data_IF_315474394473
#
_entry.id   IF_315474394473
#
_cell.length_a   1.000
_cell.length_b   1.000
_cell.length_c   1.000
_cell.angle_alpha   90.00
_cell.angle_beta   90.00
_cell.angle_gamma   90.00
#
_symmetry.space_group_name_H-M   'P 1'
#
loop_
_entity.id
_entity.type
_entity.pdbx_description
1 polymer ?
#
# COMPACT_ATOMS: atom_id res chain seq x y z
N UNK A 1 25.03 10.13 22.70
CA UNK A 1 23.88 11.69 22.15
C UNK A 1 22.83 12.07 23.33
N UNK A 2 22.93 13.11 23.73
CA UNK A 2 22.68 14.23 24.86
C UNK A 2 21.05 13.78 25.21
N UNK A 3 20.97 12.85 26.22
CA UNK A 3 19.19 12.87 26.20
C UNK A 3 18.71 14.20 26.64
N UNK A 4 19.21 15.59 26.94
CA UNK A 4 19.27 16.94 27.00
C UNK A 4 18.03 17.38 25.38
N UNK A 5 18.65 16.61 24.32
CA UNK A 5 17.85 17.50 23.22
C UNK A 5 16.86 16.64 22.40
N UNK A 6 16.09 15.29 23.47
CA UNK A 6 15.00 14.91 23.32
C UNK A 6 13.83 14.96 23.99
N UNK A 7 14.48 15.75 25.62
CA UNK A 7 13.52 16.74 26.27
C UNK A 7 12.68 17.68 25.47
N UNK A 8 13.43 18.60 24.50
CA UNK A 8 13.05 19.85 24.10
C UNK A 8 12.30 19.82 22.68
N UNK A 9 12.21 18.65 22.59
CA UNK A 9 11.17 18.26 21.33
C UNK A 9 10.37 17.20 21.42
N UNK A 10 8.56 17.01 22.37
CA UNK A 10 7.71 16.87 22.52
C UNK A 10 7.37 15.58 21.11
N UNK A 11 7.45 16.39 20.33
CA UNK A 11 7.32 15.43 18.64
C UNK A 11 8.14 14.40 18.55
N UNK A 12 9.53 14.66 18.83
CA UNK A 12 10.47 13.18 18.64
C UNK A 12 10.00 12.03 19.59
N UNK A 13 9.92 12.39 20.99
CA UNK A 13 9.58 11.81 21.87
C UNK A 13 8.20 10.84 21.30
N UNK A 14 7.30 11.43 20.79
CA UNK A 14 6.20 10.79 20.50
C UNK A 14 6.37 9.92 19.35
N UNK A 15 6.81 10.68 18.56
CA UNK A 15 7.57 9.72 17.59
C UNK A 15 8.21 8.23 17.76
N UNK A 16 9.27 8.44 18.90
CA UNK A 16 9.90 7.03 19.33
C UNK A 16 8.89 6.26 20.09
N UNK A 17 7.96 6.64 20.85
CA UNK A 17 7.06 5.71 21.60
C UNK A 17 5.95 5.32 21.34
N UNK A 18 5.93 5.81 19.48
CA UNK A 18 4.61 5.62 18.83
C UNK A 18 5.46 4.15 18.08
N UNK A 19 6.45 4.35 17.44
CA UNK A 19 7.86 3.70 16.78
C UNK A 19 7.59 1.99 17.71
N UNK A 20 7.96 2.10 19.18
CA UNK A 20 7.87 1.37 19.82
C UNK A 20 6.90 0.57 20.66
N UNK A 21 5.79 0.78 20.10
CA UNK A 21 4.14 0.44 20.61
C UNK A 21 3.20 1.19 21.81
N UNK A 22 4.47 2.14 22.23
CA UNK A 22 4.06 2.26 23.43
C UNK A 22 2.81 2.73 23.50
N UNK A 23 2.53 3.54 22.85
CA UNK A 23 1.14 4.56 22.76
C UNK A 23 -0.20 3.75 22.42
N UNK A 24 -0.09 2.54 21.93
CA UNK A 24 -1.49 1.18 21.94
C UNK A 24 -2.67 1.77 22.74
N UNK A 25 -2.36 2.31 24.09
CA UNK A 25 -3.80 2.62 24.77
C UNK A 25 -4.23 3.67 24.25
N UNK A 26 -3.25 4.65 23.80
CA UNK A 26 -3.96 6.48 23.16
C UNK A 26 -5.26 6.03 22.25
N UNK A 27 -6.18 7.07 22.84
CA UNK A 27 -7.53 6.43 21.89
C UNK A 27 -7.27 7.35 20.47
N UNK A 28 -7.71 6.55 19.67
CA UNK A 28 -7.33 6.93 18.02
C UNK A 28 -7.61 8.05 17.66
N UNK A 29 -9.13 8.93 18.43
CA UNK A 29 -8.41 10.50 17.59
C UNK A 29 -7.04 11.25 18.25
N UNK A 30 -7.12 11.19 19.62
CA UNK A 30 -5.70 11.80 19.89
C UNK A 30 -4.51 11.31 19.49
N UNK A 31 -4.33 10.03 18.76
CA UNK A 31 -3.03 9.57 18.47
C UNK A 31 -3.14 9.69 16.83
N UNK A 32 -4.12 10.04 16.25
CA UNK A 32 -4.32 10.41 14.64
C UNK A 32 -3.42 12.41 14.57
N UNK A 33 -4.84 12.66 15.64
CA UNK A 33 -4.04 14.44 16.02
C UNK A 33 -2.50 14.50 16.01
N UNK A 34 -2.24 14.02 16.70
CA UNK A 34 -0.37 13.99 17.17
C UNK A 34 0.19 13.27 15.91
N UNK A 35 0.13 12.48 15.45
CA UNK A 35 0.35 12.21 13.92
C UNK A 35 0.10 12.98 13.22
N UNK A 36 -1.03 13.81 12.83
CA UNK A 36 -0.90 15.01 12.04
C UNK A 36 -0.38 15.77 12.32
N UNK A 37 -0.21 16.35 13.60
CA UNK A 37 1.00 17.37 13.87
C UNK A 37 2.09 16.88 13.65
N UNK A 38 2.77 15.66 14.05
CA UNK A 38 4.39 15.47 13.58
C UNK A 38 4.31 15.77 12.37
N UNK A 39 3.30 15.08 11.10
CA UNK A 39 3.80 15.00 9.51
C UNK A 39 3.40 16.28 9.05
N UNK A 40 2.19 16.76 9.29
CA UNK A 40 2.02 18.00 8.47
C UNK A 40 2.20 19.29 8.97
N UNK A 41 2.46 19.64 10.28
CA UNK A 41 3.16 20.97 11.42
C UNK A 41 2.50 21.72 12.14
N UNK A 42 0.85 21.23 11.74
CA UNK A 42 -0.23 21.97 12.12
C UNK A 42 -1.07 20.91 13.12
N UNK A 43 -2.56 20.89 13.61
CA UNK A 43 -3.69 20.46 14.05
C UNK A 43 -4.73 20.26 12.98
N UNK A 44 -5.04 19.07 13.01
CA UNK A 44 -6.51 18.78 11.96
C UNK A 44 -7.49 19.15 12.97
N UNK A 45 -8.27 20.29 11.98
CA UNK A 45 -9.86 20.34 12.04
C UNK A 45 -10.56 19.28 11.78
N UNK A 46 -10.92 18.07 12.62
CA UNK A 46 -11.40 16.93 12.75
C UNK A 46 -12.88 17.00 13.02
N UNK A 47 -13.90 18.30 13.57
CA UNK A 47 -14.77 19.02 13.49
C UNK A 47 -15.43 19.27 11.90
N UNK A 48 -14.83 19.94 11.27
CA UNK A 48 -14.97 20.56 9.69
C UNK A 48 -13.45 20.55 9.26
N UNK A 49 -13.24 19.16 8.67
CA UNK A 49 -12.11 18.80 7.65
C UNK A 49 -12.34 19.33 6.53
N UNK A 50 -11.63 20.31 6.18
CA UNK A 50 -11.29 21.09 4.75
C UNK A 50 -10.65 21.18 3.81
N UNK A 51 -9.27 20.14 4.23
CA UNK A 51 -8.20 19.60 3.68
C UNK A 51 -8.37 18.14 2.68
N UNK A 52 -7.73 17.34 1.89
CA UNK A 52 -7.88 16.10 1.43
C UNK A 52 -7.59 15.09 2.93
N UNK A 53 -6.01 15.80 3.48
CA UNK A 53 -5.53 15.00 4.13
C UNK A 53 -5.99 15.21 5.78
N UNK A 54 -7.43 16.15 6.26
CA UNK A 54 -7.90 16.39 7.48
C UNK A 54 -8.97 15.21 7.15
N UNK A 55 -9.59 15.25 5.98
CA UNK A 55 -11.18 14.25 5.47
C UNK A 55 -10.68 12.66 5.74
N UNK A 56 -9.30 12.57 5.42
CA UNK A 56 -8.40 11.09 5.53
C UNK A 56 -8.34 10.58 6.91
N UNK A 57 -7.90 11.47 7.70
CA UNK A 57 -8.05 11.20 9.38
C UNK A 57 -9.73 11.40 9.98
N UNK A 58 -10.41 11.94 9.04
CA UNK A 58 -11.62 11.82 9.72
C UNK A 58 -12.21 10.47 9.48
N UNK A 59 -12.23 9.87 7.78
CA UNK A 59 -12.53 8.92 7.51
C UNK A 59 -12.07 7.56 8.41
N UNK A 60 -10.34 7.48 8.91
CA UNK A 60 -10.12 6.62 9.69
C UNK A 60 -11.35 6.49 11.22
N UNK A 61 -11.50 7.42 11.56
CA UNK A 61 -12.62 7.89 12.87
C UNK A 61 -13.96 7.14 12.96
N UNK A 62 -14.31 7.86 11.18
CA UNK A 62 -15.61 7.57 10.97
C UNK A 62 -16.24 6.63 10.27
N UNK A 63 -15.94 6.11 9.24
CA UNK A 63 -15.95 5.39 8.53
C UNK A 63 -15.17 4.04 8.63
N UNK A 64 -15.77 3.44 8.58
CA UNK A 64 -15.73 1.86 9.76
C UNK A 64 -16.46 0.45 8.88
N UNK A 65 -16.66 0.71 7.27
CA UNK A 65 -17.60 -0.56 6.64
C UNK A 65 -16.51 -1.45 6.83
N UNK A 66 -17.15 -2.53 7.04
CA UNK A 66 -16.71 -3.60 7.34
C UNK A 66 -16.07 -4.57 6.17
N UNK A 67 -16.61 -4.00 5.29
CA UNK A 67 -16.10 -4.74 3.47
C UNK A 67 -14.36 -3.63 3.38
N UNK A 68 -13.82 -2.95 4.34
CA UNK A 68 -12.48 -2.52 4.20
C UNK A 68 -11.64 -3.59 4.85
N UNK A 69 -12.04 -4.32 5.83
CA UNK A 69 -11.31 -5.19 6.40
C UNK A 69 -11.15 -6.16 5.43
N UNK A 70 -11.40 -6.58 4.52
CA UNK A 70 -11.54 -7.50 2.95
C UNK A 70 -11.09 -6.99 2.48
N UNK A 71 -11.05 -6.14 1.85
CA UNK A 71 -10.24 -5.25 0.71
C UNK A 71 -8.80 -4.90 0.96
N UNK A 72 -8.46 -4.60 2.38
CA UNK A 72 -6.93 -4.80 2.81
C UNK A 72 -5.98 -5.81 2.88
N UNK A 73 -6.95 -6.57 3.36
CA UNK A 73 -6.32 -8.44 3.25
C UNK A 73 -5.79 -8.78 1.48
N UNK A 74 -5.20 -8.93 1.27
CA UNK A 74 -4.44 -9.72 -0.12
C UNK A 74 -5.03 -10.50 -0.72
N UNK A 75 -5.29 -11.71 0.50
CA UNK A 75 -5.90 -12.42 -0.54
C UNK A 75 -7.49 -12.55 -0.34
N UNK A 76 -8.42 -11.68 0.81
CA UNK A 76 -9.74 -11.84 0.70
C UNK A 76 -10.35 -10.94 -0.70
N UNK A 77 -9.16 -9.75 -0.43
CA UNK A 77 -9.84 -8.97 -1.93
C UNK A 77 -9.54 -9.12 -3.35
N UNK A 78 -9.02 -10.36 -3.11
CA UNK A 78 -9.31 -11.50 -4.54
C UNK A 78 -10.67 -11.49 -5.03
N UNK A 79 -11.49 -12.01 -4.17
CA UNK A 79 -12.68 -12.18 -4.04
C UNK A 79 -13.90 -10.85 -4.60
N UNK A 80 -13.57 -9.99 -4.24
CA UNK A 80 -14.12 -8.75 -4.44
C UNK A 80 -13.62 -7.89 -5.89
N UNK A 81 -12.36 -8.65 -6.35
CA UNK A 81 -11.91 -7.72 -7.67
C UNK A 81 -12.58 -8.85 -8.71
N UNK A 82 -12.60 -10.29 -8.46
CA UNK A 82 -13.20 -11.33 -9.31
C UNK A 82 -14.56 -10.74 -9.51
N UNK A 83 -15.24 -11.15 -8.60
CA UNK A 83 -17.04 -10.45 -8.43
C UNK A 83 -17.04 -9.03 -9.50
N UNK A 84 -16.56 -7.95 -8.98
CA UNK A 84 -16.50 -6.56 -9.58
C UNK A 84 -15.93 -6.37 -11.05
N UNK A 85 -14.83 -7.01 -11.07
CA UNK A 85 -14.13 -7.07 -13.02
C UNK A 85 -13.66 -8.25 -13.45
N UNK A 86 -13.64 -9.53 -12.63
CA UNK A 86 -13.09 -10.75 -13.67
C UNK A 86 -11.78 -10.95 -12.61
N UNK A 87 -11.83 -12.21 -12.86
CA UNK A 87 -10.80 -12.82 -12.22
C UNK A 87 -9.17 -12.93 -13.16
N UNK A 88 -9.36 -12.70 -14.39
CA UNK A 88 -8.34 -12.20 -15.43
C UNK A 88 -7.81 -11.75 -15.52
N UNK A 89 -7.86 -10.12 -14.27
CA UNK A 89 -7.41 -9.34 -13.51
C UNK A 89 -6.30 -9.38 -12.45
N UNK A 90 -6.80 -10.36 -11.78
CA UNK A 90 -5.93 -11.18 -10.98
C UNK A 90 -4.60 -11.57 -10.79
N UNK A 91 -3.33 -11.14 -10.49
CA UNK A 91 -2.26 -11.90 -10.54
C UNK A 91 -2.68 -13.45 -10.21
N UNK A 92 -1.80 -14.11 -10.88
CA UNK A 92 -1.88 -15.65 -10.40
C UNK A 92 -1.53 -15.89 -8.88
N UNK A 93 -2.28 -16.45 -7.88
CA UNK A 93 -2.30 -17.07 -6.77
C UNK A 93 -1.30 -18.60 -6.66
N UNK A 94 -0.11 -18.24 -6.21
CA UNK A 94 0.69 -19.56 -5.97
C UNK A 94 0.28 -20.90 -4.83
N UNK A 95 -0.27 -19.59 -3.90
CA UNK A 95 -0.34 -20.24 -2.36
C UNK A 95 -1.00 -19.62 -1.46
N UNK A 96 -1.28 -19.71 -0.21
CA UNK A 96 -1.97 -19.27 0.83
C UNK A 96 -1.84 -20.06 1.82
N UNK A 97 -0.93 -19.67 3.28
CA UNK A 97 -0.94 -20.31 4.37
C UNK A 97 -0.61 -19.41 5.45
N UNK A 98 -0.90 -20.37 6.55
CA UNK A 98 -1.23 -19.75 7.84
C UNK A 98 0.31 -19.49 8.59
N UNK A 99 1.12 -20.28 8.69
CA UNK A 99 2.75 -20.05 8.91
C UNK A 99 3.91 -20.38 8.08
N UNK A 100 4.68 -19.88 7.78
CA UNK A 100 6.22 -20.03 7.31
C UNK A 100 6.41 -21.35 7.07
N UNK A 101 6.24 -22.07 8.03
CA UNK A 101 6.65 -23.69 7.91
C UNK A 101 6.24 -24.68 6.35
N UNK A 102 4.37 -23.89 6.69
CA UNK A 102 3.69 -24.73 5.63
C UNK A 102 4.41 -24.90 4.28
N UNK A 103 5.27 -23.62 4.14
CA UNK A 103 5.29 -23.74 2.66
C UNK A 103 6.19 -24.43 2.01
N UNK A 104 5.74 -24.99 0.92
CA UNK A 104 6.72 -26.06 0.64
C UNK A 104 7.21 -25.23 -0.82
N UNK A 105 8.40 -25.05 -0.99
CA UNK A 105 8.99 -24.21 -1.53
C UNK A 105 9.36 -25.04 -2.82
N UNK A 106 9.41 -26.08 -3.11
CA UNK A 106 9.89 -27.22 -3.96
C UNK A 106 8.29 -27.14 -4.85
N UNK A 107 7.32 -27.07 -4.74
CA UNK A 107 6.11 -26.75 -5.37
C UNK A 107 6.34 -25.00 -6.11
N UNK A 108 6.62 -24.25 -5.79
CA UNK A 108 6.37 -23.02 -5.81
C UNK A 108 7.40 -22.90 -7.14
N UNK A 109 7.43 -22.06 -8.15
CA UNK A 109 7.97 -21.52 -9.56
C UNK A 109 9.53 -20.64 -9.29
N UNK A 110 10.22 -20.98 -10.02
CA UNK A 110 11.80 -20.54 -9.85
C UNK A 110 11.68 -19.23 -9.42
N UNK A 111 10.60 -18.45 -9.84
CA UNK A 111 10.63 -17.00 -9.34
C UNK A 111 8.91 -16.86 -9.08
N UNK A 112 8.96 -15.81 -7.87
CA UNK A 112 7.65 -15.38 -6.99
C UNK A 112 7.54 -14.90 -5.92
N UNK A 113 6.63 -14.06 -5.40
CA UNK A 113 6.73 -12.98 -4.76
C UNK A 113 5.94 -13.57 -3.16
N UNK A 114 6.48 -13.70 -2.21
CA UNK A 114 6.15 -14.55 -0.58
C UNK A 114 5.57 -12.42 -0.62
N UNK A 115 3.59 -12.38 0.29
CA UNK A 115 3.74 -11.83 1.21
C UNK A 115 2.91 -12.07 1.79
N UNK A 116 2.77 -10.55 3.54
CA UNK A 116 1.94 -10.88 4.34
C UNK A 116 0.62 -10.12 3.67
N UNK A 117 -0.31 -11.46 4.57
CA UNK A 117 -1.46 -10.08 3.56
C UNK A 117 -2.67 -9.09 4.77
N UNK A 118 -2.01 -9.17 5.53
CA UNK A 118 -2.74 -8.03 6.77
C UNK A 118 -1.92 -6.69 6.67
N UNK A 119 -0.68 -6.52 6.12
CA UNK A 119 0.29 -5.53 6.39
C UNK A 119 0.85 -4.79 5.06
N UNK A 120 1.84 -4.03 5.14
CA UNK A 120 2.85 -3.40 4.02
C UNK A 120 4.43 -3.55 4.49
N UNK A 121 5.30 -4.01 3.73
CA UNK A 121 6.36 -4.24 3.88
C UNK A 121 6.70 -6.01 4.25
N UNK A 122 5.45 -6.66 4.43
CA UNK A 122 6.04 -8.39 4.71
C UNK A 122 5.89 -8.63 2.94
N UNK A 123 7.07 -8.47 2.18
CA UNK A 123 7.68 -9.18 1.15
C UNK A 123 8.88 -9.82 1.07
N UNK A 124 8.43 -10.47 0.31
CA UNK A 124 10.04 -11.34 -0.53
C UNK A 124 9.54 -11.29 -1.78
N UNK A 125 10.69 -11.32 -2.45
CA UNK A 125 10.83 -11.36 -3.86
C UNK A 125 12.09 -11.98 -4.25
N UNK A 126 11.29 -13.20 -4.98
CA UNK A 126 12.55 -14.49 -5.32
C UNK A 126 12.77 -14.28 -6.87
N UNK A 127 13.87 -13.91 -7.34
CA UNK A 127 13.94 -13.93 -8.84
C UNK A 127 14.90 -15.35 -9.17
N UNK A 128 15.13 -15.93 -8.61
CA UNK A 128 15.90 -17.14 -8.50
C UNK A 128 15.80 -18.04 -7.03
N UNK A 129 15.67 -19.20 -7.11
CA UNK A 129 15.30 -20.04 -5.84
C UNK A 129 16.05 -20.50 -5.59
N UNK A 130 17.36 -20.77 -6.50
CA UNK A 130 19.02 -21.17 -5.77
C UNK A 130 19.87 -20.50 -4.96
N UNK A 131 19.29 -18.87 -5.33
CA UNK A 131 19.64 -18.10 -4.62
C UNK A 131 18.99 -17.40 -3.30
N UNK A 132 17.93 -17.70 -3.06
CA UNK A 132 16.72 -17.36 -2.14
C UNK A 132 17.60 -17.79 -0.54
N UNK A 133 17.77 -16.76 0.20
CA UNK A 133 17.92 -17.17 1.96
C UNK A 133 17.01 -17.12 2.57
N UNK A 134 16.42 -18.38 2.56
CA UNK A 134 15.19 -18.99 3.23
C UNK A 134 15.04 -18.58 4.86
N UNK A 135 16.17 -18.53 5.51
CA UNK A 135 16.48 -18.30 7.06
C UNK A 135 16.02 -16.85 7.03
N UNK A 136 16.85 -16.23 5.92
CA UNK A 136 16.07 -14.49 6.02
C UNK A 136 14.86 -14.33 5.99
N UNK A 137 14.20 -14.94 4.94
CA UNK A 137 12.80 -14.55 4.70
C UNK A 137 11.96 -15.04 5.75
N UNK A 138 12.24 -16.33 6.05
CA UNK A 138 11.97 -16.94 6.99
C UNK A 138 11.39 -15.54 8.36
N UNK A 139 13.09 -15.31 9.02
CA UNK A 139 12.62 -14.52 10.10
C UNK A 139 12.35 -12.80 9.59
N UNK A 140 12.10 -12.31 8.33
CA UNK A 140 11.47 -11.58 7.73
C UNK A 140 9.68 -11.58 7.88
N UNK A 141 9.34 -12.86 7.23
CA UNK A 141 7.90 -12.67 7.50
C UNK A 141 7.22 -13.21 8.88
N UNK A 142 7.95 -14.01 9.44
CA UNK A 142 7.61 -14.48 10.69
C UNK A 142 7.54 -13.22 11.88
N UNK A 143 8.37 -12.01 11.38
CA UNK A 143 8.19 -10.89 12.36
C UNK A 143 7.14 -10.16 11.81
N UNK A 144 6.62 -10.32 10.46
CA UNK A 144 5.80 -9.33 10.30
C UNK A 144 4.55 -10.34 10.50
N UNK A 145 4.16 -11.28 10.67
CA UNK A 145 3.05 -12.46 11.13
C UNK A 145 2.93 -11.67 12.08
N UNK A 146 3.88 -11.66 13.49
CA UNK A 146 3.20 -10.70 14.49
C UNK A 146 3.11 -9.95 14.74
N UNK A 147 2.83 -8.89 13.93
CA UNK A 147 2.55 -7.03 14.12
C UNK A 147 1.30 -7.06 13.36
N UNK A 148 0.31 -6.02 14.67
CA UNK A 148 -1.08 -5.93 13.94
C UNK A 148 -0.88 -4.30 13.21
N UNK A 149 -0.81 -4.22 12.10
CA UNK A 149 -0.81 -3.08 10.97
C UNK A 149 -1.14 -2.20 11.50
N UNK A 150 -2.89 -1.48 12.09
CA UNK A 150 -3.43 -0.84 12.34
C UNK A 150 -2.07 -0.02 13.50
N UNK A 151 -2.07 -0.63 14.51
CA UNK A 151 -1.56 -0.10 15.16
C UNK A 151 -0.28 1.11 15.19
N UNK A 152 0.26 0.83 13.55
CA UNK A 152 1.01 2.13 13.19
C UNK A 152 0.55 3.62 13.02
N UNK A 153 -0.67 3.29 12.36
CA UNK A 153 -1.06 5.11 11.70
C UNK A 153 -3.02 5.04 12.12
N UNK A 154 -3.38 4.14 12.79
CA UNK A 154 -4.75 3.49 13.05
C UNK A 154 -5.68 3.65 11.73
N UNK A 155 -5.16 2.87 11.06
CA UNK A 155 -6.01 2.76 9.75
C UNK A 155 -7.00 1.67 10.15
N UNK A 156 -8.15 1.69 10.76
CA UNK A 156 -8.99 1.20 11.06
C UNK A 156 -9.09 -0.44 10.37
N UNK A 157 -9.42 -0.22 8.61
CA UNK A 157 -9.51 -1.00 8.05
C UNK A 157 -8.43 -2.58 8.43
N UNK A 158 -7.15 -2.17 8.66
CA UNK A 158 -6.38 -3.42 9.18
C UNK A 158 -6.45 -3.77 10.57
N UNK A 159 -7.37 -3.54 11.56
CA UNK A 159 -7.61 -4.02 12.78
C UNK A 159 -7.28 -5.25 13.23
N UNK A 160 -8.32 -6.19 12.37
CA UNK A 160 -9.03 -7.44 12.40
C UNK A 160 -8.44 -8.09 11.65
N UNK A 161 -7.44 -7.77 10.60
CA UNK A 161 -7.61 -8.83 9.35
C UNK A 161 -6.71 -9.94 9.55
N UNK A 162 -6.84 -11.69 9.51
CA UNK A 162 -5.97 -12.44 9.96
C UNK A 162 -5.03 -12.61 8.96
N UNK A 163 -3.81 -12.49 10.07
CA UNK A 163 -2.40 -12.77 8.99
C UNK A 163 -2.28 -13.99 8.39
N UNK A 164 -1.89 -14.34 7.59
CA UNK A 164 -1.22 -14.87 6.50
C UNK A 164 -0.35 -14.63 5.80
N UNK A 165 0.16 -16.10 4.62
CA UNK A 165 0.98 -15.74 3.81
C UNK A 165 0.46 -15.74 2.12
N UNK A 166 1.04 -15.27 1.39
CA UNK A 166 0.22 -15.58 0.13
C UNK A 166 1.87 -15.70 -1.26
N UNK A 167 1.97 -16.61 -1.89
CA UNK A 167 2.55 -16.75 -3.26
C UNK A 167 2.01 -16.21 -4.34
N UNK A 168 2.27 -15.03 -4.70
CA UNK A 168 1.80 -14.64 -6.14
C UNK A 168 3.15 -14.85 -7.47
N UNK A 169 2.77 -14.92 -8.72
CA UNK A 169 3.56 -15.29 -9.67
C UNK A 169 4.46 -13.74 -9.97
N UNK A 170 5.71 -13.68 -10.11
CA UNK A 170 6.38 -13.00 -10.18
C UNK A 170 6.46 -11.98 -11.33
N UNK A 171 6.28 -10.83 -11.80
CA UNK A 171 5.69 -9.85 -12.56
C UNK A 171 6.80 -8.92 -13.16
N UNK A 172 7.12 -8.77 -14.67
CA UNK A 172 8.16 -7.73 -14.61
C UNK A 172 7.69 -7.16 -16.19
N UNK A 173 7.83 -5.96 -16.30
CA UNK A 173 7.32 -5.05 -17.04
C UNK A 173 7.89 -5.69 -18.97
N UNK A 174 9.94 -5.21 -18.53
CA UNK A 174 10.63 -5.81 -19.41
C UNK A 174 11.58 -6.56 -18.47
N UNK A 175 12.19 -7.34 -18.84
CA UNK A 175 13.53 -8.21 -18.69
C UNK A 175 14.31 -7.21 -17.99
N UNK A 176 14.63 -7.22 -16.51
CA UNK A 176 15.76 -6.52 -15.66
C UNK A 176 15.27 -5.19 -15.42
N UNK A 177 13.78 -4.20 -15.98
CA UNK A 177 12.94 -3.42 -15.41
C UNK A 177 11.99 -3.65 -14.65
N UNK A 178 11.74 -2.73 -13.48
CA UNK A 178 10.93 -3.30 -12.11
C UNK A 178 9.20 -3.06 -13.07
N UNK A 179 8.11 -3.21 -12.49
CA UNK A 179 6.87 -2.79 -13.03
C UNK A 179 6.89 -1.43 -12.29
N UNK A 180 5.92 -0.96 -13.73
CA UNK A 180 5.55 0.58 -13.38
C UNK A 180 3.81 0.00 -12.68
N UNK A 181 3.69 0.77 -11.53
CA UNK A 181 2.46 0.76 -11.03
C UNK A 181 1.67 2.36 -11.45
N UNK A 182 0.29 2.00 -12.31
CA UNK A 182 -0.56 2.85 -12.01
C UNK A 182 -1.49 3.04 -11.29
N UNK A 183 -1.95 3.94 -10.45
CA UNK A 183 -2.25 4.26 -8.99
C UNK A 183 -3.31 5.47 -9.46
N UNK A 184 -4.56 5.31 -9.76
CA UNK A 184 -5.46 6.05 -9.50
C UNK A 184 -6.30 6.10 -8.60
N UNK A 185 -6.65 7.52 -8.16
CA UNK A 185 -7.49 8.06 -7.00
C UNK A 185 -8.85 8.68 -7.82
N UNK A 186 -9.77 7.76 -6.91
CA UNK A 186 -10.87 7.59 -7.35
C UNK A 186 -11.81 8.21 -5.92
N UNK A 187 -12.31 9.16 -6.31
CA UNK A 187 -13.95 9.83 -5.92
C UNK A 187 -15.18 9.22 -5.80
N UNK A 188 -15.82 8.57 -5.42
CA UNK A 188 -16.97 8.19 -5.53
C UNK A 188 -17.17 7.52 -7.11
N UNK A 189 -15.95 6.91 -6.91
CA UNK A 189 -15.67 6.08 -8.45
C UNK A 189 -15.33 6.65 -9.80
N UNK A 190 -15.49 8.07 -9.97
CA UNK A 190 -14.58 9.09 -10.51
C UNK A 190 -13.09 8.94 -10.15
N UNK A 191 -12.48 8.61 -11.23
CA UNK A 191 -10.97 8.88 -11.43
C UNK A 191 -10.56 10.48 -11.69
N UNK A 192 -9.71 10.96 -10.66
CA UNK A 192 -9.36 12.25 -10.59
C UNK A 192 -7.95 13.00 -10.74
N UNK A 193 -7.50 11.77 -10.60
CA UNK A 193 -5.78 11.86 -11.04
C UNK A 193 -5.65 10.46 -10.51
N UNK A 194 -4.28 10.13 -11.25
CA UNK A 194 -3.14 9.10 -11.14
C UNK A 194 -1.93 9.65 -10.87
N UNK A 195 -1.09 8.41 -10.51
CA UNK A 195 0.31 9.19 -10.92
C UNK A 195 0.89 7.20 -11.10
N UNK A 196 2.18 7.83 -12.07
CA UNK A 196 2.74 6.29 -12.15
C UNK A 196 3.55 6.49 -11.33
N UNK A 197 4.15 5.29 -10.66
CA UNK A 197 5.63 4.65 -10.05
C UNK A 197 6.36 4.03 -10.79
N UNK A 198 7.68 4.57 -11.24
CA UNK A 198 8.95 3.99 -11.43
C UNK A 198 9.88 3.94 -10.71
N UNK A 199 11.05 3.17 -11.28
CA UNK A 199 12.48 2.91 -10.86
C UNK A 199 12.33 2.22 -9.17
N UNK A 200 11.17 1.35 -9.28
CA UNK A 200 11.29 1.07 -8.00
C UNK A 200 12.25 0.05 -7.18
N UNK A 201 12.77 -0.25 -8.16
CA UNK A 201 13.82 -1.82 -7.43
C UNK A 201 15.24 -1.15 -7.73
N UNK A 202 16.01 -0.44 -8.60
CA UNK A 202 16.67 -0.45 -9.50
C UNK A 202 17.42 1.23 -8.99
N UNK A 203 16.98 2.37 -8.72
CA UNK A 203 17.14 3.62 -9.35
C UNK A 203 16.36 4.13 -7.59
N UNK A 204 16.02 5.45 -7.68
CA UNK A 204 15.52 6.48 -6.82
C UNK A 204 14.22 6.29 -7.09
N UNK A 205 12.96 6.03 -6.73
CA UNK A 205 11.62 5.68 -6.93
C UNK A 205 11.08 6.96 -7.38
N UNK A 206 10.51 7.59 -8.62
CA UNK A 206 9.73 8.26 -9.22
C UNK A 206 8.42 8.08 -9.53
N UNK A 207 7.96 9.53 -8.53
CA UNK A 207 6.22 9.32 -9.01
C UNK A 207 5.90 10.84 -9.94
N UNK A 208 4.88 10.44 -10.95
CA UNK A 208 4.43 11.25 -11.89
C UNK A 208 3.11 11.42 -12.05
N UNK A 209 2.50 12.96 -11.56
CA UNK A 209 1.47 12.67 -11.58
C UNK A 209 0.60 13.02 -12.55
N UNK A 210 -0.60 12.54 -12.99
CA UNK A 210 -1.64 13.36 -13.97
C UNK A 210 -3.05 13.45 -13.64
N UNK A 211 -3.92 14.04 -14.65
CA UNK A 211 -4.75 14.24 -14.73
C UNK A 211 -6.00 12.81 -15.47
N UNK A 212 -6.85 13.02 -15.28
CA UNK A 212 -7.53 11.72 -16.01
C UNK A 212 -7.52 11.74 -17.31
N UNK A 213 -7.16 12.72 -18.09
CA UNK A 213 -6.89 12.59 -19.51
C UNK A 213 -5.38 12.13 -20.08
N UNK A 214 -4.52 11.95 -18.99
CA UNK A 214 -3.22 11.46 -18.85
C UNK A 214 -2.27 12.74 -19.29
N UNK A 215 -2.59 14.25 -18.72
CA UNK A 215 -1.68 15.28 -18.91
C UNK A 215 -0.82 15.17 -18.05
N UNK A 216 0.31 15.36 -17.77
CA UNK A 216 0.95 15.55 -16.65
C UNK A 216 0.70 17.04 -15.72
N UNK A 217 0.93 16.50 -14.56
CA UNK A 217 0.55 17.72 -13.62
C UNK A 217 1.51 17.97 -12.32
N UNK A 218 1.51 19.48 -12.37
CA UNK A 218 2.57 20.24 -12.06
C UNK A 218 2.70 19.95 -10.21
N UNK A 219 2.91 18.73 -9.97
CA UNK A 219 2.75 18.25 -8.39
C UNK A 219 3.78 17.21 -8.29
N UNK A 220 4.14 17.31 -6.82
CA UNK A 220 5.37 16.37 -6.40
C UNK A 220 4.29 15.50 -4.95
N UNK A 221 4.97 14.49 -4.46
CA UNK A 221 4.93 13.99 -3.44
C UNK A 221 6.56 14.12 -2.66
N UNK A 222 6.95 12.71 -2.14
CA UNK A 222 8.21 12.93 -1.28
C UNK A 222 8.99 11.97 -2.22
N UNK A 223 8.92 11.70 -3.24
CA UNK A 223 9.35 10.84 -4.44
C UNK A 223 9.75 12.10 -5.60
N UNK A 224 10.93 12.35 -6.04
CA UNK A 224 10.79 13.42 -7.51
C UNK A 224 10.09 12.83 -8.56
N UNK A 225 9.89 13.42 -9.58
CA UNK A 225 8.96 13.55 -10.84
C UNK A 225 10.41 12.64 -11.56
N UNK A 226 9.99 12.10 -12.71
CA UNK A 226 11.12 11.47 -13.65
C UNK A 226 11.61 12.32 -15.11
N UNK A 227 12.38 13.73 -14.51
CA UNK A 227 12.29 14.44 -15.21
C UNK A 227 13.38 14.09 -16.08
N UNK A 228 13.73 12.67 -16.50
CA UNK A 228 14.68 12.24 -17.28
C UNK A 228 14.20 11.71 -18.64
N UNK A 229 12.82 10.99 -18.68
CA UNK A 229 12.42 10.40 -19.60
C UNK A 229 10.50 10.75 -19.24
N UNK A 230 10.26 11.09 -20.27
CA UNK A 230 8.64 11.20 -20.69
C UNK A 230 7.76 9.82 -19.96
N UNK A 231 6.96 9.92 -19.32
CA UNK A 231 6.49 8.54 -19.21
C UNK A 231 4.88 8.44 -20.23
N UNK A 232 4.89 7.50 -21.36
CA UNK A 232 3.93 7.54 -21.87
C UNK A 232 2.97 6.76 -21.47
N UNK A 233 1.62 7.45 -21.81
CA UNK A 233 0.31 6.61 -21.86
C UNK A 233 0.20 5.03 -22.02
N UNK A 234 -0.39 4.45 -20.86
CA UNK A 234 -0.11 2.86 -21.39
C UNK A 234 -1.35 2.07 -22.41
N UNK A 235 -1.03 1.14 -23.42
CA UNK A 235 -2.23 0.78 -23.73
C UNK A 235 -3.43 0.37 -23.20
N UNK A 236 -3.35 -0.20 -21.87
CA UNK A 236 -4.43 -0.52 -21.25
C UNK A 236 -5.48 0.34 -20.27
N UNK A 237 -5.00 2.00 -20.72
CA UNK A 237 -5.16 3.16 -19.96
C UNK A 237 -6.36 3.10 -19.56
N UNK A 238 -7.19 3.41 -20.86
CA UNK A 238 -8.65 3.58 -20.94
C UNK A 238 -9.70 2.17 -19.86
N UNK A 239 -8.91 0.72 -20.48
CA UNK A 239 -8.97 -0.38 -19.33
C UNK A 239 -9.17 -0.17 -18.06
N UNK A 240 -7.84 0.52 -17.32
CA UNK A 240 -7.62 0.66 -16.39
C UNK A 240 -8.14 1.93 -15.36
N UNK A 241 -8.51 2.50 -16.08
CA UNK A 241 -9.18 3.98 -15.81
C UNK A 241 -10.93 3.39 -15.90
N UNK A 242 -11.75 2.65 -16.08
CA UNK A 242 -13.19 1.87 -16.14
C UNK A 242 -12.78 0.72 -15.13
N UNK A 243 -12.31 0.10 -15.59
CA UNK A 243 -12.09 -0.74 -14.15
C UNK A 243 -11.83 -0.30 -12.37
N UNK A 244 -10.84 0.99 -12.52
CA UNK A 244 -10.51 1.64 -11.39
C UNK A 244 -12.03 2.31 -10.93
N UNK A 245 -12.48 2.65 -11.91
CA UNK A 245 -14.08 3.40 -11.44
C UNK A 245 -15.21 2.22 -10.98
N UNK A 246 -15.44 0.98 -11.61
CA UNK A 246 -16.04 0.41 -10.96
C UNK A 246 -15.69 -0.64 -9.80
N UNK A 247 -14.38 -0.84 -9.24
CA UNK A 247 -13.80 -1.14 -8.54
C UNK A 247 -13.97 -0.58 -6.89
N UNK A 248 -14.31 1.17 -7.53
CA UNK A 248 -14.28 2.24 -6.60
C UNK A 248 -15.51 2.81 -6.04
N UNK A 249 -16.85 2.55 -6.90
CA UNK A 249 -17.74 2.90 -7.16
C UNK A 249 -18.54 3.25 -5.29
N UNK A 250 -18.10 1.95 -5.05
CA UNK A 250 -19.19 2.06 -3.10
C UNK A 250 -18.16 3.02 -2.15
N UNK A 251 -17.38 3.80 -2.50
CA UNK A 251 -16.14 4.22 -2.04
C UNK A 251 -16.78 6.04 -2.09
N UNK A 252 -16.19 6.59 -0.91
CA UNK A 252 -16.16 8.17 -1.06
C UNK A 252 -14.96 8.35 -1.48
N UNK A 253 -14.12 7.53 -0.93
CA UNK A 253 -12.68 7.29 -1.91
C UNK A 253 -11.79 6.47 -2.09
N UNK A 254 -11.37 5.59 -3.06
CA UNK A 254 -10.30 4.45 -3.20
C UNK A 254 -9.56 5.07 -4.09
N UNK A 255 -8.13 4.45 -3.89
CA UNK A 255 -7.70 4.46 -4.80
C UNK A 255 -7.31 2.78 -5.27
N UNK A 256 -7.35 2.85 -6.57
CA UNK A 256 -6.73 1.58 -7.54
C UNK A 256 -5.79 1.47 -7.88
N UNK A 257 -5.03 0.52 -7.68
CA UNK A 257 -3.87 0.29 -8.46
C UNK A 257 -3.29 -0.88 -9.61
N UNK A 258 -2.92 -0.67 -10.39
CA UNK A 258 -3.10 -1.55 -11.31
C UNK A 258 -1.32 -1.28 -12.19
N UNK A 259 -1.11 -2.78 -12.79
CA UNK A 259 -0.29 -2.57 -14.16
C UNK A 259 -0.96 -3.17 -15.20
N UNK A 260 -0.17 -2.75 -16.33
CA UNK A 260 -0.37 -2.77 -17.80
C UNK A 260 0.78 -4.27 -17.85
N UNK A 261 0.91 -4.94 -18.53
CA UNK A 261 1.47 -6.36 -19.34
C UNK A 261 1.04 -6.19 -20.47
N UNK A 262 0.83 -4.52 -21.20
CA UNK A 262 1.06 -4.82 -22.78
C UNK A 262 0.12 -5.36 -23.36
N UNK A 263 -1.32 -4.49 -22.73
CA UNK A 263 -2.81 -4.16 -23.09
C UNK A 263 -3.93 -4.88 -22.02
#
# INVERSE_FOLDING_TARGET
>A
MKIRHLILNPIKIFSILRRRGFLRWMPDSLYLKLCFKEKIGRWPDLKNPRTFNEKIQWLKLHDRNPLYTQLVDKYEVRKYIAETIGEKYLIPLLGVWGSFDEIDFDKLPNQFVLKCTHDSGGLVICKDKSKLDIEAAKKKINQCLKRNYYYTWREWPYKNVKPRIIAEEYMEDEPGKGLKDYKFFCFNGAVKALFVATDREIHQTKFDFFDPEFNHLPMKQHYPNNEEREIKRPAGFEEMKLLASKLTSKFPHCRADFYDMGG
#
